data_IF_434740462180
#
_entry.id   IF_434740462180
#
_cell.length_a   1.000
_cell.length_b   1.000
_cell.length_c   1.000
_cell.angle_alpha   90.00
_cell.angle_beta   90.00
_cell.angle_gamma   90.00
#
_symmetry.space_group_name_H-M   'P 1'
#
loop_
_entity.id
_entity.type
_entity.pdbx_description
1 polymer ?
#
# COMPACT_ATOMS: atom_id res chain seq x y z
N UNK A 1 -18.18 15.42 23.30
CA UNK A 1 -17.10 15.01 22.25
C UNK A 1 -15.69 14.86 23.37
N UNK A 2 -16.04 13.52 24.04
CA UNK A 2 -14.34 13.13 24.56
C UNK A 2 -14.10 12.28 24.48
N UNK A 3 -13.24 12.18 23.28
CA UNK A 3 -12.52 11.03 22.33
C UNK A 3 -11.52 11.61 21.85
N UNK A 4 -10.15 10.48 22.24
CA UNK A 4 -8.86 11.05 22.04
C UNK A 4 -8.46 10.39 20.87
N UNK A 5 -8.36 11.31 19.39
CA UNK A 5 -8.12 10.78 18.22
C UNK A 5 -6.82 10.03 18.22
N UNK A 6 -6.51 8.66 17.96
CA UNK A 6 -5.08 7.67 17.60
C UNK A 6 -4.50 8.01 15.99
N UNK A 7 -5.74 8.38 15.40
CA UNK A 7 -4.80 8.09 13.63
C UNK A 7 -5.93 9.03 13.24
N UNK A 8 -5.50 9.20 12.05
CA UNK A 8 -6.01 10.07 11.09
C UNK A 8 -5.66 9.36 9.58
N UNK A 9 -7.11 9.39 8.65
CA UNK A 9 -6.86 9.02 7.28
C UNK A 9 -6.55 10.13 6.56
N UNK A 10 -5.45 9.69 6.01
CA UNK A 10 -4.87 10.94 4.70
C UNK A 10 -5.27 10.75 3.60
N UNK A 11 -5.09 9.40 3.00
CA UNK A 11 -6.06 9.20 1.51
C UNK A 11 -6.14 7.46 1.55
N UNK A 12 -7.01 7.18 0.24
CA UNK A 12 -7.27 6.47 -0.57
C UNK A 12 -7.74 6.18 -1.82
N UNK A 13 -6.81 5.18 -2.62
CA UNK A 13 -7.28 4.91 -3.70
C UNK A 13 -8.04 3.60 -4.11
N UNK A 14 -8.02 3.30 -5.15
CA UNK A 14 -9.03 1.88 -6.00
C UNK A 14 -7.95 1.87 -7.22
N UNK A 15 -7.70 0.68 -7.47
CA UNK A 15 -6.73 0.81 -8.88
C UNK A 15 -7.56 -0.65 -9.38
N UNK A 16 -7.47 -0.59 -10.74
CA UNK A 16 -7.78 -2.01 -11.24
C UNK A 16 -6.72 -2.78 -11.93
N UNK A 17 -6.86 -3.58 -11.87
CA UNK A 17 -5.58 -4.45 -12.90
C UNK A 17 -6.39 -5.77 -13.74
N UNK A 18 -5.91 -6.34 -14.59
CA UNK A 18 -6.08 -7.42 -15.41
C UNK A 18 -6.32 -8.71 -14.47
N UNK A 19 -7.71 -9.50 -14.16
CA UNK A 19 -8.10 -10.51 -13.55
C UNK A 19 -7.13 -11.66 -13.46
N UNK A 20 -6.25 -11.85 -13.99
CA UNK A 20 -5.01 -12.68 -14.53
C UNK A 20 -4.49 -12.63 -13.35
N UNK A 21 -3.80 -11.33 -13.17
CA UNK A 21 -2.96 -10.90 -12.41
C UNK A 21 -3.40 -10.20 -10.94
N UNK A 22 -4.67 -10.29 -10.58
CA UNK A 22 -5.38 -9.37 -9.69
C UNK A 22 -4.34 -9.57 -8.29
N UNK A 23 -3.22 -10.40 -7.92
CA UNK A 23 -2.51 -10.04 -7.05
C UNK A 23 -1.67 -8.92 -6.76
N UNK A 24 -1.63 -8.31 -8.25
CA UNK A 24 -0.43 -7.02 -8.25
C UNK A 24 -1.41 -5.76 -8.09
N UNK A 25 -2.72 -5.94 -7.38
CA UNK A 25 -3.36 -4.66 -7.35
C UNK A 25 -2.70 -3.45 -6.55
N UNK A 26 -1.90 -3.95 -5.41
CA UNK A 26 -1.11 -2.88 -4.71
C UNK A 26 -0.27 -2.49 -5.52
N UNK A 27 0.58 -2.86 -6.33
CA UNK A 27 1.27 -2.02 -7.38
C UNK A 27 1.15 -0.75 -8.17
N UNK A 28 -0.52 -0.89 -8.19
CA UNK A 28 -1.17 0.00 -9.33
C UNK A 28 -1.83 1.32 -7.90
N UNK A 29 -2.34 0.42 -6.77
CA UNK A 29 -2.97 0.95 -5.68
C UNK A 29 -2.34 2.26 -4.92
N UNK A 30 -0.87 1.78 -4.57
CA UNK A 30 -0.14 2.03 -2.95
C UNK A 30 0.72 3.65 -3.69
N UNK A 31 1.34 3.62 -5.11
CA UNK A 31 1.99 4.96 -5.92
C UNK A 31 0.73 6.17 -5.88
N UNK A 32 -0.41 5.96 -6.43
CA UNK A 32 -1.58 6.88 -6.35
C UNK A 32 -1.99 7.34 -4.87
N UNK A 33 -2.51 6.26 -4.02
CA UNK A 33 -2.57 6.93 -2.76
C UNK A 33 -1.32 7.52 -1.80
N UNK A 34 -0.53 7.57 -1.98
CA UNK A 34 1.11 8.20 -1.53
C UNK A 34 0.93 9.77 -1.76
N UNK A 35 0.76 9.55 -3.40
CA UNK A 35 0.59 11.17 -4.44
C UNK A 35 -0.45 12.04 -3.85
N UNK A 36 -1.36 11.16 -3.39
CA UNK A 36 -2.89 11.77 -3.18
C UNK A 36 -2.39 12.43 -1.26
N UNK A 37 -1.88 11.75 -0.56
CA UNK A 37 -1.49 12.21 0.61
C UNK A 37 -0.37 13.16 0.76
N UNK A 38 0.40 13.29 -0.58
CA UNK A 38 1.92 14.01 -0.70
C UNK A 38 3.26 13.96 -0.12
N UNK A 39 2.94 11.81 0.37
CA UNK A 39 3.83 11.20 0.81
C UNK A 39 4.77 10.09 -0.19
N UNK A 40 6.13 10.43 0.10
CA UNK A 40 6.62 9.29 -0.96
C UNK A 40 6.73 7.90 -0.22
N UNK A 41 7.59 7.01 -0.65
CA UNK A 41 7.50 5.74 0.26
C UNK A 41 8.56 5.40 0.96
N UNK A 42 9.05 6.07 1.34
CA UNK A 42 10.28 6.69 2.48
C UNK A 42 9.75 7.05 3.61
N UNK A 43 8.75 7.78 3.63
CA UNK A 43 8.36 8.48 4.43
C UNK A 43 7.09 7.18 5.29
N UNK A 44 6.85 6.39 4.55
CA UNK A 44 6.09 4.94 5.65
C UNK A 44 7.45 4.36 6.15
N UNK A 45 6.71 4.19 7.21
CA UNK A 45 7.53 3.56 7.92
C UNK A 45 6.71 2.44 8.47
N UNK A 46 5.98 1.74 8.03
CA UNK A 46 5.30 0.24 8.04
C UNK A 46 3.79 0.01 7.30
N UNK A 47 4.22 -0.69 5.91
CA UNK A 47 3.03 -1.51 5.13
C UNK A 47 2.58 -2.73 5.76
N UNK A 48 1.38 -2.27 6.05
CA UNK A 48 0.23 -3.93 6.02
C UNK A 48 -0.16 -3.73 4.43
N UNK A 49 0.05 -5.05 4.41
CA UNK A 49 -0.14 -5.93 2.92
C UNK A 49 -1.12 -6.76 3.56
N UNK A 50 -2.39 -6.93 2.75
CA UNK A 50 -2.92 -8.32 2.46
C UNK A 50 -2.26 -9.57 2.06
N UNK A 51 -1.51 -10.39 2.55
CA UNK A 51 -1.01 -11.81 2.42
C UNK A 51 -2.08 -12.91 1.48
N UNK A 52 -2.77 -12.29 1.11
CA UNK A 52 -3.60 -13.53 -0.07
C UNK A 52 -2.34 -14.88 -0.32
N UNK A 53 -1.87 -14.81 -1.08
CA UNK A 53 -0.74 -15.71 -1.40
C UNK A 53 0.84 -15.13 -1.20
N UNK A 54 1.50 -15.61 -0.99
CA UNK A 54 3.25 -15.44 -0.86
C UNK A 54 3.87 -15.19 -1.81
N UNK A 55 3.62 -15.41 -2.98
CA UNK A 55 4.10 -15.48 -4.45
C UNK A 55 3.63 -13.84 -5.05
N UNK A 56 2.14 -13.37 -4.46
CA UNK A 56 1.92 -12.32 -4.60
C UNK A 56 2.86 -11.19 -3.97
N UNK A 57 2.97 -11.16 -2.44
CA UNK A 57 3.50 -10.05 -1.44
C UNK A 57 4.20 -10.08 -1.85
N UNK A 58 5.56 -11.18 -2.38
CA UNK A 58 6.85 -10.60 -2.88
C UNK A 58 6.82 -10.01 -4.05
N UNK A 59 6.01 -10.22 -4.87
CA UNK A 59 6.01 -9.22 -6.25
C UNK A 59 5.98 -8.27 -6.07
N UNK A 60 4.83 -7.95 -5.27
CA UNK A 60 4.37 -6.40 -4.64
C UNK A 60 5.60 -5.76 -3.97
N UNK A 61 5.94 -6.43 -2.74
CA UNK A 61 7.07 -5.55 -1.83
C UNK A 61 8.29 -5.24 -3.20
N UNK A 62 8.83 -6.29 -4.20
CA UNK A 62 9.73 -6.26 -5.13
C UNK A 62 9.52 -4.97 -5.76
N UNK A 63 8.03 -4.99 -6.47
CA UNK A 63 7.96 -4.12 -7.69
C UNK A 63 8.17 -2.49 -7.01
N UNK A 64 7.04 -2.71 -5.96
CA UNK A 64 7.10 -1.32 -4.97
C UNK A 64 8.16 -0.82 -5.05
N UNK A 65 9.57 -1.62 -4.32
CA UNK A 65 10.82 -1.47 -4.01
C UNK A 65 10.74 -1.51 -2.52
N UNK A 66 9.38 -1.60 -1.96
CA UNK A 66 9.51 -1.78 -0.10
C UNK A 66 11.03 -2.36 0.18
N UNK A 67 11.42 -1.64 1.40
CA UNK A 67 11.94 -2.29 2.45
C UNK A 67 11.88 -3.65 3.02
N UNK A 68 11.86 -4.87 3.02
CA UNK A 68 10.85 -5.71 3.81
C UNK A 68 11.67 -5.79 5.09
N UNK A 69 12.49 -5.26 5.79
CA UNK A 69 13.25 -5.07 7.26
C UNK A 69 12.16 -3.74 8.05
N UNK A 70 10.86 -3.03 7.40
CA UNK A 70 10.64 -1.88 7.65
C UNK A 70 9.10 -2.82 7.89
#
# INVERSE_FOLDING_TARGET
>A
MNVEPIAQLKSYHVAGVEPRIMGIGPVAAVPKALEKAGLKLNDIGLFELNEAFASQSLAVVRELGIDPDI
#
